data_IF_561639603706
#
_entry.id   IF_561639603706
#
_cell.length_a   1.000
_cell.length_b   1.000
_cell.length_c   1.000
_cell.angle_alpha   90.00
_cell.angle_beta   90.00
_cell.angle_gamma   90.00
#
_symmetry.space_group_name_H-M   'P 1'
#
loop_
_entity.id
_entity.type
_entity.pdbx_description
1 polymer ?
#
# COMPACT_ATOMS: atom_id res chain seq x y z
N UNK A 1 -10.23 -16.95 -5.25
CA UNK A 1 -9.61 -15.61 -5.06
C UNK A 1 -9.37 -14.80 -6.09
N UNK A 2 -9.51 -13.49 -5.92
CA UNK A 2 -9.97 -12.17 -6.81
C UNK A 2 -8.69 -11.73 -6.68
N UNK A 3 -7.68 -11.30 -7.91
CA UNK A 3 -6.83 -10.35 -7.70
C UNK A 3 -6.95 -9.15 -8.44
N UNK A 4 -6.66 -8.16 -7.97
CA UNK A 4 -7.51 -6.65 -8.39
C UNK A 4 -5.54 -6.39 -8.59
N UNK A 5 -6.03 -5.49 -9.90
CA UNK A 5 -4.63 -4.64 -10.18
C UNK A 5 -4.45 -3.23 -10.01
N UNK A 6 -3.74 -2.74 -9.13
CA UNK A 6 -3.83 -1.89 -8.52
C UNK A 6 -2.07 -1.12 -8.99
N UNK A 7 -2.49 0.97 -8.37
CA UNK A 7 -1.10 1.21 -8.97
C UNK A 7 -0.55 1.61 -7.47
N UNK A 8 1.11 0.70 -7.08
CA UNK A 8 1.84 1.10 -5.88
C UNK A 8 2.69 2.63 -6.34
N UNK A 9 2.89 3.60 -4.99
CA UNK A 9 3.62 4.59 -5.65
C UNK A 9 3.98 4.98 -3.90
N UNK A 10 5.49 5.37 -3.99
CA UNK A 10 6.13 6.20 -3.07
C UNK A 10 5.33 7.61 -2.34
N UNK A 11 5.44 8.33 -1.33
CA UNK A 11 4.88 9.27 -1.10
C UNK A 11 5.81 10.36 -2.24
N UNK A 12 7.02 9.97 -1.99
CA UNK A 12 7.95 10.88 -2.51
C UNK A 12 7.50 11.09 -4.69
N UNK A 13 6.84 9.67 -4.80
CA UNK A 13 6.41 9.56 -6.72
C UNK A 13 7.42 9.24 -6.94
N UNK A 14 8.83 8.88 -6.64
CA UNK A 14 9.77 8.23 -7.37
C UNK A 14 9.78 7.11 -7.83
N UNK A 15 8.60 6.09 -7.20
CA UNK A 15 8.41 4.60 -7.41
C UNK A 15 7.24 4.68 -7.55
N UNK A 16 6.91 3.75 -8.60
CA UNK A 16 5.23 3.49 -9.02
C UNK A 16 5.50 2.48 -10.16
N UNK A 17 4.36 1.39 -9.32
CA UNK A 17 4.46 -0.08 -10.34
C UNK A 17 2.86 -0.47 -10.27
N UNK A 18 2.43 -0.55 -11.08
CA UNK A 18 0.75 -1.62 -11.49
C UNK A 18 1.29 -2.99 -11.09
N UNK A 19 0.59 -3.65 -10.15
CA UNK A 19 1.13 -4.84 -10.02
C UNK A 19 -0.59 -5.16 -9.77
N UNK A 20 -0.56 -6.52 -9.86
CA UNK A 20 -1.79 -7.66 -9.53
C UNK A 20 -1.78 -8.09 -7.85
N UNK A 21 -3.00 -7.76 -7.23
CA UNK A 21 -2.72 -8.08 -5.57
C UNK A 21 -3.92 -8.96 -5.45
N UNK A 22 -3.99 -10.03 -4.48
CA UNK A 22 -5.09 -10.74 -4.27
C UNK A 22 -5.74 -10.08 -2.78
N UNK A 23 -6.88 -9.94 -3.65
CA UNK A 23 -7.64 -9.36 -2.96
C UNK A 23 -8.11 -9.21 -0.86
N UNK A 24 -7.45 -10.73 -0.26
CA UNK A 24 -7.43 -10.83 1.01
C UNK A 24 -6.00 -10.60 1.57
N UNK A 25 -5.17 -9.79 0.65
CA UNK A 25 -3.84 -9.43 1.36
C UNK A 25 -4.42 -7.97 1.85
N UNK A 26 -3.44 -8.37 3.19
CA UNK A 26 -3.62 -7.13 4.34
C UNK A 26 -2.76 -5.90 3.58
N UNK A 27 -2.88 -4.46 4.27
CA UNK A 27 -2.30 -3.75 4.72
C UNK A 27 -0.82 -3.40 4.73
N UNK A 28 -0.22 -4.24 5.60
CA UNK A 28 0.92 -4.84 6.25
C UNK A 28 1.81 -5.66 4.88
N UNK A 29 0.82 -6.37 4.29
CA UNK A 29 1.55 -7.61 3.13
C UNK A 29 2.26 -6.84 1.97
N UNK A 30 1.32 -5.45 2.03
CA UNK A 30 1.58 -4.46 0.75
C UNK A 30 2.47 -3.71 0.84
N UNK A 31 2.66 -3.45 2.32
CA UNK A 31 4.00 -2.47 2.44
C UNK A 31 5.09 -3.13 2.56
N UNK A 32 4.95 -4.53 3.15
CA UNK A 32 6.13 -5.40 3.14
C UNK A 32 7.06 -5.68 1.72
N UNK A 33 5.73 -6.00 0.80
CA UNK A 33 6.12 -6.83 -0.82
C UNK A 33 6.79 -5.41 -1.01
N UNK A 34 6.35 -3.66 -0.71
CA UNK A 34 6.73 -2.79 -1.44
C UNK A 34 8.27 -2.42 -0.60
N UNK A 35 8.55 -2.88 0.32
CA UNK A 35 9.76 -2.27 1.13
C UNK A 35 10.88 -3.83 0.31
N UNK A 36 9.95 -4.39 0.00
CA UNK A 36 11.41 -5.91 -0.67
C UNK A 36 11.87 -5.17 -1.93
N UNK A 37 10.80 -5.00 -2.28
CA UNK A 37 10.55 -4.89 -4.08
C UNK A 37 11.67 -3.38 -4.19
N UNK A 38 11.43 -2.45 -3.48
CA UNK A 38 12.06 -1.01 -3.40
C UNK A 38 13.05 -0.62 -2.64
N UNK A 39 13.85 -1.51 -1.76
CA UNK A 39 14.77 -1.49 -0.59
C UNK A 39 14.63 -0.14 -0.11
N UNK A 40 13.27 0.03 0.44
CA UNK A 40 13.15 1.07 1.30
C UNK A 40 13.43 1.25 2.79
N UNK A 41 13.99 2.25 3.41
CA UNK A 41 14.12 1.96 5.06
C UNK A 41 13.44 0.99 5.70
N UNK A 42 14.06 0.02 6.35
CA UNK A 42 13.67 -0.46 7.54
C UNK A 42 13.13 0.07 9.04
N UNK A 43 13.83 1.19 8.90
CA UNK A 43 13.64 1.41 10.61
C UNK A 43 12.23 2.88 10.51
N UNK A 44 11.63 2.61 9.74
CA UNK A 44 10.59 3.65 9.57
C UNK A 44 9.29 2.74 9.23
N UNK A 45 8.02 3.37 9.93
CA UNK A 45 7.15 2.34 9.63
C UNK A 45 6.50 2.76 8.82
N UNK A 46 5.36 2.16 7.79
CA UNK A 46 4.64 3.16 6.28
C UNK A 46 3.07 2.68 6.44
N UNK A 47 2.38 3.61 6.16
CA UNK A 47 1.16 3.41 6.03
C UNK A 47 1.03 3.07 4.65
N UNK A 48 -0.46 2.85 4.01
CA UNK A 48 -0.98 3.18 2.51
C UNK A 48 -2.28 3.84 2.77
N UNK A 49 -1.95 4.28 1.67
CA UNK A 49 -3.24 5.62 1.80
C UNK A 49 -4.01 5.39 0.43
N UNK A 50 -5.10 5.16 0.47
CA UNK A 50 -5.98 4.89 -0.74
C UNK A 50 -6.10 6.57 -1.74
N UNK A 51 -5.41 6.61 -2.14
CA UNK A 51 -5.68 8.16 -2.87
C UNK A 51 -6.98 7.90 -3.70
N UNK A 52 -7.90 7.42 -4.38
CA UNK A 52 -8.77 7.86 -4.77
C UNK A 52 -9.94 7.64 -3.79
N UNK A 53 -9.95 6.85 -2.60
CA UNK A 53 -10.76 7.07 -1.59
C UNK A 53 -10.52 7.96 -0.02
N UNK A 54 -9.35 8.45 -0.59
CA UNK A 54 -9.01 9.44 0.66
C UNK A 54 -8.42 8.74 1.93
N UNK A 55 -8.92 7.64 1.98
CA UNK A 55 -8.62 6.80 3.25
C UNK A 55 -7.29 5.73 3.34
N UNK A 56 -7.09 5.75 4.88
CA UNK A 56 -5.63 5.17 4.82
C UNK A 56 -6.15 3.28 5.49
N UNK A 57 -5.47 2.93 4.65
CA UNK A 57 -5.44 1.23 4.94
C UNK A 57 -4.77 0.97 6.33
N UNK A 58 -5.60 0.12 6.81
CA UNK A 58 -4.76 -0.14 8.24
C UNK A 58 -3.79 -1.55 8.13
N UNK A 59 -2.97 -1.64 8.51
CA UNK A 59 -2.10 -2.43 8.53
C UNK A 59 -2.97 -4.35 8.60
N UNK A 60 -3.83 -4.10 9.32
CA UNK A 60 -4.68 -5.50 9.29
C UNK A 60 -5.70 -5.54 8.87
N UNK A 61 -5.73 -4.73 7.78
CA UNK A 61 -7.24 -4.60 7.27
C UNK A 61 -6.89 -5.47 5.88
N UNK A 62 -7.96 -5.91 5.37
CA UNK A 62 -7.88 -6.75 3.85
C UNK A 62 -7.83 -5.48 2.94
N UNK A 63 -7.62 -5.80 1.16
CA UNK A 63 -7.99 -4.55 0.35
C UNK A 63 -9.04 -4.52 0.34
N UNK A 64 -9.82 -6.00 0.22
CA UNK A 64 -11.17 -6.24 0.35
C UNK A 64 -12.05 -5.33 1.38
N UNK A 65 -11.57 -5.68 2.65
CA UNK A 65 -12.63 -4.92 3.48
C UNK A 65 -12.16 -3.06 3.54
N UNK A 66 -10.93 -2.51 2.47
CA UNK A 66 -10.83 -1.55 2.94
C UNK A 66 -10.99 -0.74 1.51
N UNK A 67 -11.94 -1.60 0.92
CA UNK A 67 -12.91 -1.04 -0.34
C UNK A 67 -11.81 -0.45 -1.55
N UNK A 68 -10.96 -1.24 -1.40
CA UNK A 68 -9.99 -0.89 -2.87
C UNK A 68 -10.25 -1.77 -3.88
N UNK A 69 -10.25 -1.37 -5.22
CA UNK A 69 -10.75 -1.69 -6.49
C UNK A 69 -10.16 -1.68 -7.56
N UNK A 70 -10.17 -2.53 -8.52
CA UNK A 70 -8.98 -2.53 -9.99
C UNK A 70 -8.84 -0.96 -9.91
N UNK A 71 -7.44 -0.87 -10.22
CA UNK A 71 -7.07 0.49 -10.76
C UNK A 71 -6.80 1.50 -9.93
N UNK A 72 -7.21 1.50 -9.02
CA UNK A 72 -7.05 2.21 -7.73
C UNK A 72 -5.25 2.38 -7.02
N UNK A 73 -5.26 3.65 -6.63
CA UNK A 73 -3.61 4.17 -6.19
C UNK A 73 -3.24 3.99 -5.12
N UNK A 74 -2.43 3.38 -4.91
CA UNK A 74 -2.05 3.38 -3.28
C UNK A 74 -0.94 3.69 -3.23
N UNK A 75 -0.74 4.72 -1.88
CA UNK A 75 0.45 5.69 -2.11
C UNK A 75 0.88 5.04 -0.43
N UNK A 76 2.05 4.38 -0.77
CA UNK A 76 2.86 4.10 0.26
C UNK A 76 3.51 5.46 0.93
N UNK A 77 3.25 5.21 2.30
CA UNK A 77 3.72 6.47 3.03
C UNK A 77 4.77 6.59 4.35
N UNK A 78 5.64 7.11 5.11
CA UNK A 78 6.26 6.93 6.20
C UNK A 78 5.67 7.36 7.03
N UNK A 79 5.29 7.04 7.83
CA UNK A 79 4.91 7.40 9.11
C UNK A 79 5.60 8.15 10.21
N UNK A 80 5.28 8.95 10.75
CA UNK A 80 6.46 10.26 11.47
C UNK A 80 6.09 9.68 12.49
N UNK A 81 6.94 8.87 13.63
CA UNK A 81 6.68 8.65 15.14
C UNK A 81 7.23 9.69 15.79
N UNK A 82 6.00 10.24 16.11
CA UNK A 82 6.76 10.88 17.30
C UNK A 82 7.19 10.98 18.65
N UNK A 83 8.43 10.48 18.90
CA UNK A 83 8.69 10.18 19.91
C UNK A 83 8.85 11.03 21.15
#
# INVERSE_FOLDING_TARGET
>A
MEQIKVIIRTADQTRKAEVSLDSNLTGADVIQASVDNWNLPTDTDYSIVSINNSKILSPNMTLEAGGIKEGDILEVQPVLVAG
#
